data_IF_244543532502
#
_entry.id   IF_244543532502
#
_cell.length_a   1.000
_cell.length_b   1.000
_cell.length_c   1.000
_cell.angle_alpha   90.00
_cell.angle_beta   90.00
_cell.angle_gamma   90.00
#
_symmetry.space_group_name_H-M   'P 1'
#
loop_
_entity.id
_entity.type
_entity.pdbx_description
1 polymer ?
#
# COMPACT_ATOMS: atom_id res chain seq x y z
N UNK A 1 9.26 -24.27 10.64
CA UNK A 1 8.52 -24.09 9.30
C UNK A 1 8.31 -23.21 9.11
N UNK A 2 8.32 -22.39 7.82
CA UNK A 2 8.04 -21.20 6.98
C UNK A 2 6.66 -21.72 6.64
N UNK A 3 5.42 -21.28 7.47
CA UNK A 3 4.22 -21.41 6.84
C UNK A 3 3.97 -20.46 5.80
N UNK A 4 3.14 -21.29 4.61
CA UNK A 4 3.30 -21.33 3.38
C UNK A 4 2.36 -20.05 3.29
N UNK A 5 2.22 -19.13 3.18
CA UNK A 5 1.29 -17.79 3.15
C UNK A 5 0.21 -17.90 2.57
N UNK A 6 -1.21 -17.52 3.48
CA UNK A 6 -2.34 -17.66 3.00
C UNK A 6 -2.81 -16.89 1.70
N UNK A 7 -4.01 -17.22 1.04
CA UNK A 7 -4.30 -16.62 0.09
C UNK A 7 -4.67 -15.03 0.96
N UNK A 8 -5.55 -14.31 1.96
CA UNK A 8 -5.56 -13.44 2.24
C UNK A 8 -4.63 -12.49 3.22
N UNK A 9 -3.16 -13.39 3.46
CA UNK A 9 -2.28 -12.80 3.63
C UNK A 9 -1.45 -12.45 1.84
N UNK A 10 -1.31 -12.74 1.15
CA UNK A 10 -1.10 -12.12 0.10
C UNK A 10 -1.79 -10.93 -0.43
N UNK A 11 -3.02 -10.88 -0.13
CA UNK A 11 -4.13 -9.27 -0.23
C UNK A 11 -3.84 -8.18 0.16
N UNK A 12 -2.83 -9.00 1.72
CA UNK A 12 -2.80 -8.14 2.90
C UNK A 12 -1.65 -7.67 2.66
N UNK A 13 -0.60 -8.01 2.37
CA UNK A 13 0.51 -7.41 1.56
C UNK A 13 0.66 -6.12 0.37
N UNK A 14 -0.39 -6.68 -0.68
CA UNK A 14 -0.66 -5.74 -1.62
C UNK A 14 -1.25 -4.38 -0.53
N UNK A 15 -2.12 -4.18 -0.11
CA UNK A 15 -2.47 -3.48 0.76
C UNK A 15 -1.94 -2.92 1.97
N UNK A 16 -0.68 -3.48 2.34
CA UNK A 16 0.36 -2.92 3.00
C UNK A 16 1.51 -1.83 2.14
N UNK A 17 1.90 -2.36 1.32
CA UNK A 17 2.40 -1.86 0.11
C UNK A 17 1.91 -0.53 -0.07
N UNK A 18 1.22 -0.43 -0.02
CA UNK A 18 -0.06 1.11 -0.25
C UNK A 18 0.08 1.98 0.91
N UNK A 19 0.46 1.82 2.19
CA UNK A 19 0.44 2.15 3.35
C UNK A 19 -0.93 3.45 3.56
N UNK A 20 -1.86 2.94 3.04
CA UNK A 20 -3.28 3.79 3.09
C UNK A 20 -3.66 4.20 2.11
N UNK A 21 -2.70 4.32 0.82
CA UNK A 21 -3.41 4.77 -0.53
C UNK A 21 -4.60 4.00 -0.93
N UNK A 22 -4.75 3.65 -2.08
CA UNK A 22 -6.05 3.29 -2.72
C UNK A 22 -5.81 2.20 -3.51
N UNK A 23 -5.80 1.15 -3.46
CA UNK A 23 -5.46 -0.10 -4.14
C UNK A 23 -6.72 -0.42 -5.20
N UNK A 24 -6.37 0.02 -6.40
CA UNK A 24 -7.51 -0.74 -7.53
C UNK A 24 -7.67 -2.41 -7.21
N UNK A 25 -8.99 -2.13 -8.16
CA UNK A 25 -9.18 -3.83 -8.31
C UNK A 25 -8.21 -4.28 -9.45
N UNK A 26 -7.94 -3.52 -10.36
CA UNK A 26 -7.20 -3.76 -11.52
C UNK A 26 -5.64 -4.16 -10.97
N UNK A 27 -4.71 -3.29 -9.95
CA UNK A 27 -3.42 -3.66 -9.26
C UNK A 27 -3.88 -5.09 -8.76
N UNK A 28 -4.99 -5.36 -8.12
CA UNK A 28 -5.06 -6.37 -7.45
C UNK A 28 -5.42 -7.44 -8.59
N UNK A 29 -5.78 -6.99 -8.85
CA UNK A 29 -6.00 -8.27 -10.40
C UNK A 29 -4.29 -8.50 -11.07
N UNK A 30 -3.30 -7.74 -11.20
CA UNK A 30 -2.37 -8.03 -11.68
C UNK A 30 -1.35 -8.40 -10.34
N UNK A 31 -1.22 -8.05 -9.22
CA UNK A 31 -0.31 -8.59 -8.37
C UNK A 31 -1.38 -9.77 -7.66
N UNK A 32 -1.82 -10.13 -7.50
CA UNK A 32 -2.97 -11.26 -7.22
C UNK A 32 -2.40 -12.27 -8.29
N UNK A 33 -3.14 -12.13 -9.35
CA UNK A 33 -2.75 -13.39 -10.63
C UNK A 33 -1.38 -14.32 -10.33
N UNK A 34 -0.51 -12.93 -10.68
CA UNK A 34 0.90 -13.44 -10.36
C UNK A 34 1.10 -14.40 -9.02
N UNK A 35 0.45 -14.27 -8.52
CA UNK A 35 0.43 -14.65 -6.87
C UNK A 35 -0.05 -15.78 -6.83
N UNK A 36 -1.13 -16.35 -7.95
CA UNK A 36 -2.48 -17.12 -7.59
C UNK A 36 -3.08 -17.55 -6.78
N UNK A 37 -3.78 -16.28 -6.39
CA UNK A 37 -4.50 -15.60 -5.48
C UNK A 37 -5.91 -15.42 -6.49
N UNK A 38 -7.08 -16.00 -6.05
CA UNK A 38 -8.29 -16.82 -6.84
C UNK A 38 -8.90 -14.92 -6.62
N UNK A 39 -8.96 -14.42 -7.56
CA UNK A 39 -9.65 -13.22 -7.67
C UNK A 39 -11.43 -13.06 -7.28
N UNK A 40 -11.81 -13.76 -7.15
CA UNK A 40 -13.05 -14.03 -7.11
C UNK A 40 -13.76 -13.92 -5.79
N UNK A 41 -12.85 -14.26 -5.44
CA UNK A 41 -13.23 -14.43 -3.42
C UNK A 41 -12.34 -12.92 -2.47
N UNK A 42 -12.05 -12.21 -3.59
CA UNK A 42 -11.51 -10.90 -3.02
C UNK A 42 -12.18 -10.16 -1.78
N UNK A 43 -13.74 -10.08 -1.59
CA UNK A 43 -14.28 -9.83 -0.62
C UNK A 43 -13.65 -10.74 0.81
N UNK A 44 -13.81 -12.20 0.08
CA UNK A 44 -13.69 -13.37 1.78
C UNK A 44 -12.09 -12.69 2.18
N UNK A 45 -11.67 -12.54 1.20
CA UNK A 45 -10.26 -12.03 1.80
C UNK A 45 -10.18 -10.71 2.57
N UNK A 46 -11.08 -9.77 2.28
CA UNK A 46 -11.24 -8.63 2.49
C UNK A 46 -11.98 -8.87 4.28
N UNK A 47 -12.93 -9.90 4.40
CA UNK A 47 -13.25 -10.05 5.62
C UNK A 47 -12.13 -10.77 6.42
N UNK A 48 -11.64 -11.65 5.91
CA UNK A 48 -10.41 -12.37 6.52
C UNK A 48 -9.39 -11.82 7.27
N UNK A 49 -9.49 -10.64 6.58
CA UNK A 49 -8.21 -9.62 6.92
C UNK A 49 -8.60 -9.03 8.09
N UNK A 50 -10.15 -8.20 8.11
CA UNK A 50 -10.69 -7.90 9.35
C UNK A 50 -11.06 -8.57 10.77
N UNK A 51 -11.31 -9.77 10.21
CA UNK A 51 -11.52 -10.67 11.45
C UNK A 51 -10.17 -11.47 12.37
N UNK A 52 -8.92 -11.54 11.28
CA UNK A 52 -7.77 -12.09 12.08
C UNK A 52 -6.47 -11.43 12.13
N UNK A 53 -6.56 -9.84 12.01
CA UNK A 53 -5.76 -9.05 11.92
C UNK A 53 -6.22 -7.72 12.89
N UNK A 54 -5.52 -7.26 13.03
CA UNK A 54 -5.99 -5.78 13.61
C UNK A 54 -5.72 -4.54 12.72
N UNK A 55 -5.92 -4.95 11.45
CA UNK A 55 -6.56 -3.85 10.25
C UNK A 55 -7.66 -3.76 9.81
N UNK A 56 -7.94 -2.46 9.54
CA UNK A 56 -9.79 -2.49 8.67
C UNK A 56 -9.24 -2.19 7.13
N UNK A 57 -10.44 -2.66 6.73
CA UNK A 57 -10.37 -2.91 5.12
C UNK A 57 -11.96 -1.39 4.82
N UNK A 58 -11.39 -0.56 3.77
CA UNK A 58 -12.84 0.63 3.75
C UNK A 58 -12.73 0.07 1.72
N UNK A 59 -14.18 0.07 1.40
CA UNK A 59 -13.95 -0.59 0.31
C UNK A 59 -14.20 0.86 -0.85
N UNK A 60 -13.51 1.02 -1.55
CA UNK A 60 -13.35 2.52 -2.55
C UNK A 60 -14.70 2.27 -3.29
N UNK A 61 -15.90 2.95 -3.64
CA UNK A 61 -16.42 2.49 -4.20
C UNK A 61 -17.13 3.94 -5.70
N UNK A 62 -17.06 3.17 -6.64
CA UNK A 62 -17.94 4.29 -8.17
C UNK A 62 -19.21 4.53 -8.14
N UNK A 63 -20.14 5.10 -7.87
CA UNK A 63 -21.23 4.86 -7.55
C UNK A 63 -21.96 3.29 -6.56
N UNK A 64 -22.32 2.45 -7.05
CA UNK A 64 -22.78 0.91 -6.59
C UNK A 64 -21.63 -0.11 -6.47
N UNK A 65 -20.72 0.37 -7.34
CA UNK A 65 -19.59 -0.53 -8.01
C UNK A 65 -18.46 -0.05 -6.88
N UNK A 66 -17.70 -1.52 -6.77
CA UNK A 66 -16.55 -1.46 -6.18
C UNK A 66 -15.49 -1.40 -6.56
N UNK A 67 -14.88 -0.54 -6.49
CA UNK A 67 -13.30 -0.42 -7.25
C UNK A 67 -12.00 -0.03 -6.88
N UNK A 68 -12.23 -0.64 -6.07
CA UNK A 68 -10.64 -0.66 -5.08
C UNK A 68 -10.92 -1.12 -3.45
N UNK A 69 -9.94 -1.30 -2.24
CA UNK A 69 -9.91 -1.23 -1.31
C UNK A 69 -8.52 -0.27 -1.12
N UNK A 70 -8.74 0.02 0.42
CA UNK A 70 -7.71 0.62 1.39
C UNK A 70 -7.46 0.16 2.80
N UNK A 71 -6.27 -0.18 3.27
CA UNK A 71 -6.20 -0.51 4.68
C UNK A 71 -6.32 0.64 5.77
N UNK A 72 -6.87 0.46 6.83
CA UNK A 72 -6.88 1.44 7.53
C UNK A 72 -6.61 1.25 8.93
N UNK A 73 -5.90 1.53 10.18
CA UNK A 73 -5.97 1.61 11.56
C UNK A 73 -4.60 0.42 11.59
N UNK A 74 -4.14 0.54 13.07
CA UNK A 74 -2.79 0.01 13.59
C UNK A 74 -1.30 0.78 12.77
N UNK A 75 -2.05 1.99 12.53
CA UNK A 75 -0.86 2.89 12.32
C UNK A 75 -0.97 3.49 10.47
N UNK A 76 -1.50 2.78 10.35
CA UNK A 76 -1.60 2.54 8.36
C UNK A 76 -2.13 4.32 8.03
N UNK A 77 -1.24 4.79 7.57
CA UNK A 77 -1.20 5.93 7.35
C UNK A 77 -1.16 7.53 7.93
N UNK A 78 -0.14 6.82 9.06
CA UNK A 78 0.20 7.70 10.27
C UNK A 78 1.62 8.47 8.97
N UNK A 79 1.76 9.58 9.57
CA UNK A 79 3.59 9.52 8.77
C UNK A 79 4.49 8.56 9.16
N UNK A 80 4.75 7.76 8.30
CA UNK A 80 6.20 6.87 9.01
C UNK A 80 6.95 8.38 8.96
N UNK A 81 7.69 8.42 10.65
CA UNK A 81 8.88 8.98 10.46
C UNK A 81 9.64 8.77 8.86
N UNK A 82 9.88 9.51 8.55
CA UNK A 82 10.86 9.74 7.03
C UNK A 82 12.03 8.09 7.54
N UNK A 83 11.70 7.58 6.77
CA UNK A 83 13.38 6.51 6.87
C UNK A 83 14.11 7.14 6.00
N UNK A 84 14.92 8.51 6.55
CA UNK A 84 15.73 8.84 5.98
C UNK A 84 16.97 8.29 5.86
N UNK A 85 16.75 7.18 4.61
CA UNK A 85 17.76 6.93 4.09
C UNK A 85 18.57 7.95 3.18
N UNK A 86 19.63 8.39 3.88
CA UNK A 86 20.27 9.47 3.77
C UNK A 86 21.16 8.45 3.03
N UNK A 87 22.08 9.27 1.63
CA UNK A 87 22.72 10.10 2.20
C UNK A 87 22.83 11.16 1.12
N UNK A 88 22.94 12.96 2.05
CA UNK A 88 23.29 13.89 1.92
C UNK A 88 23.28 14.25 -0.07
N UNK A 89 22.69 15.04 -0.37
CA UNK A 89 22.72 15.74 -1.30
C UNK A 89 24.27 15.93 -1.85
N UNK A 90 24.38 15.32 -3.16
CA UNK A 90 25.69 16.24 -3.62
C UNK A 90 25.91 17.73 -3.50
N UNK A 91 27.27 18.24 -2.85
CA UNK A 91 27.15 19.55 -2.83
C UNK A 91 27.38 20.32 -4.37
N UNK A 92 26.54 21.29 -4.30
CA UNK A 92 26.54 21.75 -5.28
C UNK A 92 27.01 23.77 -4.86
N UNK A 93 28.36 23.57 -4.84
CA UNK A 93 28.38 24.96 -4.59
C UNK A 93 29.09 25.63 -5.73
N UNK A 94 27.67 26.14 -6.29
CA UNK A 94 28.73 26.95 -7.73
C UNK A 94 28.68 28.49 -7.43
N UNK A 95 28.88 29.33 -6.97
CA UNK A 95 28.87 31.14 -7.01
C UNK A 95 27.49 31.53 -7.28
N UNK A 96 26.71 32.26 -6.94
CA UNK A 96 25.92 33.58 -7.48
C UNK A 96 26.80 35.03 -6.81
N UNK A 97 27.55 35.31 -7.58
CA UNK A 97 27.65 36.73 -6.70
C UNK A 97 27.42 37.67 -8.51
N UNK A 98 26.20 38.40 -8.13
CA UNK A 98 26.08 38.93 -9.18
C UNK A 98 26.12 40.15 -8.58
N UNK A 99 26.95 40.85 -10.18
CA UNK A 99 27.22 42.52 -10.30
C UNK A 99 26.06 42.95 -10.10
N UNK A 100 26.74 44.65 -9.56
CA UNK A 100 26.13 45.77 -9.47
C UNK A 100 26.70 46.80 -8.29
N UNK A 101 27.85 47.85 -8.21
CA UNK A 101 27.41 49.15 -8.36
C UNK A 101 28.64 49.88 -8.58
#
# INVERSE_FOLDING_TARGET
MAKAMGQYEKVLGVLLEANGGDVSLDTFKQQCEVAGVNMYRISTYMWEIKTKTPYGVIPLKDGRKVTGYKLVGNGIGAPQPAVSNGPTAPELAVNVQLDTA
#
